data_IF_471421641792
#
_entry.id   IF_471421641792
#
_cell.length_a   1.000
_cell.length_b   1.000
_cell.length_c   1.000
_cell.angle_alpha   90.00
_cell.angle_beta   90.00
_cell.angle_gamma   90.00
#
_symmetry.space_group_name_H-M   'P 1'
#
loop_
_entity.id
_entity.type
_entity.pdbx_description
1 polymer ?
#
# COMPACT_ATOMS: atom_id res chain seq x y z
N UNK A 1 2.41 13.05 -8.14
CA UNK A 1 2.85 11.42 -7.86
C UNK A 1 2.03 11.24 -6.90
N UNK A 2 0.47 10.58 -7.65
CA UNK A 2 -0.36 9.98 -6.89
C UNK A 2 0.01 8.38 -6.14
N UNK A 3 -0.83 7.87 -5.39
CA UNK A 3 -0.70 6.28 -4.83
C UNK A 3 -0.61 5.44 -5.92
N UNK A 4 -1.57 5.69 -7.08
CA UNK A 4 -0.76 4.39 -7.88
C UNK A 4 0.02 4.30 -8.83
N UNK A 5 0.36 6.30 -8.81
CA UNK A 5 2.18 6.06 -9.42
C UNK A 5 3.06 5.40 -8.74
N UNK A 6 3.19 5.58 -7.48
CA UNK A 6 3.85 4.39 -6.64
C UNK A 6 3.74 3.11 -6.65
N UNK A 7 2.23 2.72 -6.55
CA UNK A 7 2.38 1.17 -6.81
C UNK A 7 2.84 1.02 -7.82
N UNK A 8 2.66 1.52 -9.40
CA UNK A 8 3.19 0.94 -10.65
C UNK A 8 4.88 1.02 -11.10
N UNK A 9 5.21 2.33 -9.94
CA UNK A 9 6.58 2.17 -9.83
C UNK A 9 7.35 0.82 -9.19
N UNK A 10 6.23 0.71 -8.02
CA UNK A 10 7.10 -0.17 -7.11
C UNK A 10 7.21 -1.69 -7.98
N UNK A 11 6.22 -1.98 -8.67
CA UNK A 11 5.78 -3.23 -9.44
C UNK A 11 6.80 -3.16 -10.32
N UNK A 12 7.38 -2.22 -11.22
CA UNK A 12 8.32 -2.28 -12.21
C UNK A 12 9.49 -2.59 -11.74
N UNK A 13 9.89 -1.48 -10.12
CA UNK A 13 10.90 -2.09 -9.31
C UNK A 13 11.01 -3.36 -9.02
N UNK A 14 9.93 -3.97 -8.90
CA UNK A 14 10.17 -5.71 -8.53
C UNK A 14 10.52 -6.78 -9.25
N UNK A 15 10.14 -6.12 -10.53
CA UNK A 15 10.03 -6.80 -11.76
C UNK A 15 11.49 -6.83 -12.04
N UNK A 16 11.80 -5.82 -12.25
CA UNK A 16 13.29 -5.72 -12.24
C UNK A 16 14.39 -6.72 -11.10
N UNK A 17 14.44 -6.63 -10.12
CA UNK A 17 14.56 -7.38 -9.23
C UNK A 17 14.95 -8.80 -9.42
N UNK A 18 13.41 -9.05 -9.90
CA UNK A 18 13.17 -10.76 -9.87
C UNK A 18 14.51 -11.14 -11.62
N UNK A 19 14.44 -9.80 -12.25
CA UNK A 19 15.24 -10.06 -13.42
C UNK A 19 16.79 -10.35 -13.04
N UNK A 20 16.84 -9.17 -12.59
CA UNK A 20 18.07 -9.23 -11.58
C UNK A 20 18.85 -10.50 -11.34
N UNK A 21 17.82 -11.12 -10.45
CA UNK A 21 18.49 -12.75 -9.95
C UNK A 21 17.96 -13.76 -10.71
N UNK A 22 17.48 -13.67 -11.49
CA UNK A 22 17.57 -14.60 -12.82
C UNK A 22 19.21 -14.53 -13.23
N UNK A 23 19.75 -13.36 -13.58
CA UNK A 23 20.80 -13.19 -13.87
C UNK A 23 22.11 -14.08 -13.06
N UNK A 24 22.19 -13.19 -11.39
CA UNK A 24 22.84 -13.81 -9.90
C UNK A 24 22.67 -15.59 -10.50
N UNK A 25 21.72 -15.87 -10.73
CA UNK A 25 21.39 -17.82 -11.17
C UNK A 25 22.55 -18.58 -11.78
N UNK A 26 22.21 -17.62 -12.80
CA UNK A 26 23.07 -18.00 -14.05
C UNK A 26 24.70 -18.07 -13.30
N UNK A 27 25.07 -16.66 -13.24
CA UNK A 27 26.37 -16.18 -12.59
C UNK A 27 26.54 -17.68 -11.58
N UNK A 28 25.82 -17.66 -10.76
CA UNK A 28 26.50 -18.91 -9.75
C UNK A 28 26.20 -20.27 -10.70
N UNK A 29 25.41 -20.33 -11.44
CA UNK A 29 25.69 -21.71 -12.36
C UNK A 29 26.93 -21.92 -12.60
N UNK A 30 27.68 -20.65 -13.37
CA UNK A 30 28.37 -21.04 -13.92
C UNK A 30 30.10 -20.65 -13.03
N UNK A 31 30.01 -19.93 -12.31
CA UNK A 31 31.06 -20.01 -11.12
C UNK A 31 31.01 -21.19 -10.62
N UNK A 32 30.18 -21.77 -10.23
CA UNK A 32 29.65 -23.67 -9.95
C UNK A 32 30.63 -24.45 -10.89
N UNK A 33 29.62 -24.45 -11.95
CA UNK A 33 30.72 -25.50 -12.98
C UNK A 33 31.61 -25.09 -13.86
N UNK A 34 32.53 -24.32 -13.60
CA UNK A 34 33.79 -23.64 -13.96
C UNK A 34 34.63 -24.42 -12.47
N UNK A 35 34.23 -24.02 -11.02
CA UNK A 35 34.93 -24.73 -9.79
C UNK A 35 34.89 -26.32 -9.80
N UNK A 36 33.52 -27.08 -10.10
CA UNK A 36 33.44 -28.00 -10.80
C UNK A 36 34.48 -28.95 -11.73
N UNK A 37 34.97 -28.18 -12.82
CA UNK A 37 35.97 -28.74 -13.93
C UNK A 37 37.31 -28.69 -13.47
N UNK A 38 37.81 -27.68 -12.35
CA UNK A 38 38.88 -27.83 -11.67
C UNK A 38 39.36 -28.52 -11.06
N UNK A 39 40.71 -29.11 -10.29
CA UNK A 39 40.44 -29.98 -9.28
C UNK A 39 41.38 -29.38 -7.82
N UNK A 40 40.40 -29.96 -7.24
CA UNK A 40 40.29 -29.46 -5.81
C UNK A 40 40.79 -30.26 -4.56
N UNK A 41 40.77 -29.52 -3.17
CA UNK A 41 41.33 -30.74 -2.31
C UNK A 41 40.32 -31.65 -1.95
N UNK A 42 40.26 -32.60 -1.00
CA UNK A 42 39.38 -33.03 -0.90
C UNK A 42 38.09 -32.44 0.30
N UNK A 43 38.59 -31.56 0.91
CA UNK A 43 37.61 -30.69 1.97
C UNK A 43 37.28 -29.56 1.26
N UNK A 44 37.80 -29.23 0.13
CA UNK A 44 37.49 -27.66 -0.43
C UNK A 44 36.00 -27.79 -0.97
N UNK A 45 35.52 -26.46 -0.53
CA UNK A 45 33.89 -26.68 -0.68
C UNK A 45 33.80 -25.36 -1.51
N UNK A 46 33.12 -25.55 -2.24
CA UNK A 46 32.61 -24.35 -3.66
C UNK A 46 32.07 -22.85 -3.11
N UNK A 47 32.33 -21.99 -2.78
CA UNK A 47 32.30 -21.05 -2.31
C UNK A 47 31.85 -19.49 -3.52
N UNK A 48 30.77 -19.31 -3.79
CA UNK A 48 30.22 -18.33 -4.66
C UNK A 48 30.57 -16.54 -4.19
N UNK A 49 31.73 -16.39 -5.52
CA UNK A 49 31.87 -14.72 -5.33
C UNK A 49 31.28 -13.75 -6.11
N UNK A 50 30.40 -13.13 -5.42
CA UNK A 50 29.41 -12.47 -6.06
C UNK A 50 30.49 -10.99 -6.40
N UNK A 51 29.95 -10.33 -7.56
CA UNK A 51 30.82 -9.26 -8.22
C UNK A 51 30.35 -8.27 -7.84
N UNK A 52 31.34 -7.35 -7.79
CA UNK A 52 30.78 -5.44 -6.92
C UNK A 52 29.37 -5.19 -7.59
N UNK A 53 29.14 -5.54 -8.89
CA UNK A 53 27.58 -5.14 -9.56
C UNK A 53 26.50 -5.58 -8.61
N UNK A 54 26.65 -6.83 -8.71
CA UNK A 54 25.78 -7.72 -7.07
C UNK A 54 25.84 -6.99 -5.86
N UNK A 55 27.05 -6.60 -5.31
CA UNK A 55 26.92 -6.19 -4.19
C UNK A 55 25.96 -5.08 -4.10
N UNK A 56 26.45 -4.11 -4.78
CA UNK A 56 26.15 -2.59 -5.24
C UNK A 56 24.57 -2.84 -5.42
N UNK A 57 24.25 -4.06 -6.02
CA UNK A 57 22.66 -4.16 -6.61
C UNK A 57 21.96 -4.64 -5.25
N UNK A 58 22.15 -5.28 -4.83
CA UNK A 58 21.84 -6.09 -3.26
C UNK A 58 21.38 -4.56 -2.17
N UNK A 59 22.64 -3.92 -2.10
CA UNK A 59 22.34 -2.81 -1.17
C UNK A 59 21.72 -1.48 -1.40
N UNK A 60 21.26 -1.83 -2.66
CA UNK A 60 20.12 -0.96 -3.53
C UNK A 60 18.72 -1.70 -3.15
N UNK A 61 18.49 -3.11 -3.41
CA UNK A 61 17.66 -3.48 -3.13
C UNK A 61 17.00 -3.49 -1.75
N UNK A 62 17.78 -3.38 -0.82
CA UNK A 62 17.84 -3.67 0.69
C UNK A 62 17.02 -1.88 1.59
N UNK A 63 17.52 -0.78 0.33
CA UNK A 63 17.11 0.46 0.27
C UNK A 63 15.91 0.52 0.03
N UNK A 64 15.42 -0.24 -1.07
CA UNK A 64 14.31 -0.07 -1.75
C UNK A 64 13.32 -0.76 -1.12
N UNK A 65 13.35 -1.98 -0.34
CA UNK A 65 12.23 -2.97 0.51
C UNK A 65 12.09 -2.09 1.24
N UNK A 66 13.11 -1.70 2.05
CA UNK A 66 12.75 -0.62 3.64
C UNK A 66 11.67 0.70 3.16
N UNK A 67 12.45 1.41 2.26
CA UNK A 67 11.84 2.52 1.63
C UNK A 67 9.63 1.83 1.39
N UNK A 68 9.83 1.05 0.45
CA UNK A 68 8.58 0.07 0.18
C UNK A 68 7.54 -0.34 1.43
N UNK A 69 8.51 -0.66 2.68
CA UNK A 69 7.78 -1.20 3.94
C UNK A 69 7.45 0.22 4.76
N UNK A 70 7.66 1.17 4.73
CA UNK A 70 7.74 2.13 5.43
C UNK A 70 6.44 3.23 4.40
N UNK A 71 6.82 3.32 3.19
CA UNK A 71 5.43 3.84 2.29
C UNK A 71 4.08 3.19 2.48
N UNK A 72 4.36 1.51 2.73
CA UNK A 72 2.91 0.49 2.72
C UNK A 72 2.21 1.18 4.05
N UNK A 73 3.11 1.14 5.18
CA UNK A 73 3.00 1.33 6.31
C UNK A 73 1.85 2.76 6.51
N UNK A 74 2.65 3.43 5.78
CA UNK A 74 2.34 4.65 5.99
C UNK A 74 0.57 4.74 5.06
N UNK A 75 0.31 4.40 4.11
CA UNK A 75 -1.11 4.34 3.68
C UNK A 75 -1.82 3.17 4.51
N UNK A 76 -1.20 2.44 5.02
CA UNK A 76 -2.37 1.44 5.91
C UNK A 76 -2.34 2.31 7.05
N UNK A 77 -2.03 3.05 7.87
CA UNK A 77 -2.21 3.81 9.01
C UNK A 77 -3.12 5.09 8.59
N UNK A 78 -2.99 6.09 7.32
CA UNK A 78 -3.77 6.76 6.30
C UNK A 78 -5.11 6.11 6.33
N UNK A 79 -5.07 5.02 5.71
CA UNK A 79 -6.49 4.59 5.83
C UNK A 79 -7.08 4.19 6.68
N UNK A 80 -6.42 3.71 7.79
CA UNK A 80 -6.81 3.50 8.94
C UNK A 80 -7.41 4.77 10.07
N UNK A 81 -6.76 6.33 9.48
CA UNK A 81 -7.18 7.38 10.62
C UNK A 81 -8.47 7.69 9.27
N UNK A 82 -8.73 7.59 8.13
CA UNK A 82 -9.84 7.76 7.14
C UNK A 82 -10.76 7.07 7.38
N UNK A 83 -10.63 5.78 7.99
CA UNK A 83 -12.09 5.18 8.09
C UNK A 83 -12.51 5.92 9.92
N UNK A 84 -11.72 6.44 10.41
CA UNK A 84 -12.03 7.18 11.77
C UNK A 84 -12.92 7.84 11.91
N UNK A 85 -12.20 8.68 10.98
CA UNK A 85 -13.25 10.03 10.36
C UNK A 85 -14.31 9.81 9.67
N UNK A 86 -14.42 9.11 8.75
CA UNK A 86 -15.28 8.36 7.79
C UNK A 86 -16.82 7.43 8.71
N UNK A 87 -16.33 7.05 9.89
CA UNK A 87 -17.12 6.66 11.05
C UNK A 87 -17.93 7.61 11.65
N UNK A 88 -17.18 8.45 12.16
CA UNK A 88 -17.27 9.21 12.88
C UNK A 88 -18.81 10.19 11.78
N UNK A 89 -18.26 10.76 10.61
CA UNK A 89 -19.22 11.24 9.74
C UNK A 89 -20.64 11.07 9.64
N UNK A 90 -20.56 9.20 9.79
CA UNK A 90 -21.52 8.61 9.68
C UNK A 90 -22.43 8.76 10.61
N UNK A 91 -21.89 8.41 11.96
CA UNK A 91 -22.44 8.92 13.29
C UNK A 91 -22.73 10.20 13.55
N UNK A 92 -22.66 11.34 13.02
CA UNK A 92 -22.85 12.51 12.51
C UNK A 92 -24.11 13.11 12.20
N UNK A 93 -24.56 12.07 10.65
CA UNK A 93 -24.98 12.24 9.63
C UNK A 93 -26.18 11.65 10.47
N UNK A 94 -26.16 10.79 10.89
CA UNK A 94 -27.42 9.65 11.84
C UNK A 94 -27.74 10.78 12.77
N UNK A 95 -27.35 11.30 13.44
CA UNK A 95 -27.28 11.80 15.00
C UNK A 95 -28.19 13.36 14.28
N UNK A 96 -28.04 14.02 12.81
CA UNK A 96 -28.70 15.46 12.31
C UNK A 96 -29.73 14.56 11.74
N UNK A 97 -29.80 13.11 10.88
CA UNK A 97 -31.59 12.86 10.58
C UNK A 97 -32.68 12.53 11.34
N UNK A 98 -31.66 12.19 12.97
CA UNK A 98 -32.86 11.73 14.03
C UNK A 98 -33.10 12.71 14.86
N UNK A 99 -32.23 13.65 15.19
CA UNK A 99 -32.69 14.53 16.43
C UNK A 99 -32.70 16.15 15.89
N UNK A 100 -32.36 16.21 14.56
CA UNK A 100 -32.62 17.93 14.10
C UNK A 100 -33.28 17.93 14.02
N UNK A 101 -34.10 19.33 14.14
CA UNK A 101 -35.62 19.52 13.59
C UNK A 101 -35.56 20.64 13.44
N UNK A 102 -34.31 21.55 13.45
CA UNK A 102 -34.25 22.83 12.80
C UNK A 102 -33.65 22.63 10.95
N UNK A 103 -34.74 22.10 10.28
CA UNK A 103 -34.35 22.23 8.53
C UNK A 103 -32.91 23.05 8.42
N UNK A 104 -32.84 24.23 8.41
CA UNK A 104 -31.56 25.32 8.04
C UNK A 104 -30.13 24.35 8.74
N UNK A 105 -30.11 23.96 10.46
CA UNK A 105 -29.45 23.76 10.63
C UNK A 105 -28.86 21.85 10.44
N UNK A 106 -30.07 20.92 9.95
CA UNK A 106 -29.56 19.78 9.42
C UNK A 106 -29.31 19.91 8.16
N UNK A 107 -29.29 20.65 7.61
CA UNK A 107 -28.94 21.14 6.25
C UNK A 107 -27.34 21.43 6.05
N UNK A 108 -27.48 22.75 6.82
CA UNK A 108 -25.81 22.42 7.21
C UNK A 108 -24.63 21.98 7.76
N UNK A 109 -25.47 21.00 8.68
CA UNK A 109 -24.37 20.19 9.08
C UNK A 109 -24.62 18.80 7.93
N UNK A 110 -25.29 18.45 7.21
CA UNK A 110 -25.37 17.33 6.49
C UNK A 110 -24.38 18.11 5.09
N UNK A 111 -24.31 19.15 4.60
CA UNK A 111 -23.32 19.99 3.88
C UNK A 111 -22.13 19.86 4.49
N UNK A 112 -21.72 20.13 5.51
CA UNK A 112 -20.17 19.83 6.17
C UNK A 112 -19.85 18.47 6.49
N UNK A 113 -20.55 17.42 6.29
CA UNK A 113 -20.68 15.90 6.59
C UNK A 113 -19.96 15.64 4.92
N UNK A 114 -20.56 16.05 3.91
CA UNK A 114 -20.67 15.58 2.21
C UNK A 114 -19.25 16.23 2.05
N UNK A 115 -19.12 17.55 2.29
CA UNK A 115 -17.67 18.15 2.37
C UNK A 115 -16.51 17.67 2.58
N UNK A 116 -16.89 17.23 4.30
CA UNK A 116 -15.60 16.38 4.69
C UNK A 116 -15.38 15.02 4.44
N UNK A 117 -16.15 13.87 4.05
CA UNK A 117 -16.45 12.69 3.27
C UNK A 117 -15.65 12.89 1.53
N UNK A 118 -16.23 13.84 0.95
CA UNK A 118 -15.23 13.69 0.01
C UNK A 118 -13.64 14.43 0.07
N UNK A 119 -13.54 15.08 1.06
CA UNK A 119 -12.16 15.87 1.26
C UNK A 119 -11.04 14.19 2.11
N UNK A 120 -12.25 13.20 2.43
CA UNK A 120 -11.55 12.22 3.39
C UNK A 120 -10.76 11.05 2.69
N UNK A 121 -9.57 10.79 2.49
CA UNK A 121 -9.24 9.66 1.28
C UNK A 121 -10.10 8.56 1.53
N UNK A 122 -9.34 7.87 0.91
CA UNK A 122 -9.34 5.78 1.23
C UNK A 122 -9.87 5.17 2.09
N UNK A 123 -10.38 4.26 2.59
CA UNK A 123 -10.40 3.68 3.79
C UNK A 123 -10.11 2.00 3.84
N UNK A 124 -9.13 1.39 4.38
CA UNK A 124 -9.10 -0.16 4.27
C UNK A 124 -10.26 -0.93 3.18
N UNK A 125 -9.53 -1.43 2.18
CA UNK A 125 -10.15 -2.47 1.03
C UNK A 125 -11.15 -3.10 1.89
N UNK A 126 -10.98 -3.81 3.07
CA UNK A 126 -11.98 -5.22 3.60
C UNK A 126 -13.31 -3.85 4.38
N UNK A 127 -13.32 -2.53 4.39
CA UNK A 127 -14.22 -2.08 5.10
C UNK A 127 -14.76 -0.79 4.01
N UNK A 128 -14.15 -0.81 2.68
CA UNK A 128 -14.66 0.38 1.97
C UNK A 128 -16.52 0.10 1.49
N UNK A 129 -16.14 -1.35 1.57
CA UNK A 129 -17.77 -1.40 1.44
C UNK A 129 -19.29 -1.20 2.10
N UNK A 130 -18.71 -1.40 3.36
CA UNK A 130 -19.30 -1.30 4.69
C UNK A 130 -19.51 0.57 4.71
N UNK A 131 -18.40 1.06 4.64
CA UNK A 131 -18.75 2.50 5.16
C UNK A 131 -19.15 3.15 4.14
N UNK A 132 -19.21 2.71 2.58
CA UNK A 132 -19.75 3.57 1.46
C UNK A 132 -21.07 3.26 1.60
N UNK A 133 -21.27 1.85 1.16
CA UNK A 133 -22.86 1.89 1.36
C UNK A 133 -23.47 2.69 2.57
N UNK A 134 -23.38 2.14 3.88
CA UNK A 134 -23.87 3.62 4.93
C UNK A 134 -24.06 4.37 5.03
N UNK A 135 -22.92 5.74 4.62
CA UNK A 135 -23.17 7.11 4.01
C UNK A 135 -24.05 7.07 2.81
N UNK A 136 -23.97 6.41 1.43
CA UNK A 136 -24.83 6.69 0.81
C UNK A 136 -26.22 6.43 1.39
N UNK A 137 -26.42 5.08 1.95
CA UNK A 137 -28.26 5.23 2.60
C UNK A 137 -28.51 6.25 3.70
N UNK A 138 -27.83 6.81 4.53
CA UNK A 138 -28.12 8.00 5.38
C UNK A 138 -28.26 8.99 4.33
N UNK A 139 -27.54 9.17 3.41
CA UNK A 139 -27.46 10.53 2.49
C UNK A 139 -28.62 10.42 1.74
N UNK A 140 -29.16 9.37 1.38
CA UNK A 140 -30.31 9.26 0.41
C UNK A 140 -31.64 9.52 1.63
N UNK A 141 -31.70 8.71 2.78
CA UNK A 141 -32.74 8.96 4.19
C UNK A 141 -32.80 10.27 4.68
N UNK A 142 -31.48 11.50 4.63
CA UNK A 142 -31.74 12.74 4.46
C UNK A 142 -32.19 13.30 3.55
N UNK A 143 -32.93 12.83 2.25
CA UNK A 143 -33.56 13.77 1.22
C UNK A 143 -34.91 13.11 1.01
N UNK A 144 -35.25 11.39 1.49
CA UNK A 144 -36.73 11.03 1.86
C UNK A 144 -37.24 10.84 3.08
N UNK A 145 -36.87 11.60 4.03
CA UNK A 145 -37.52 11.65 5.41
C UNK A 145 -38.24 13.13 5.06
#
# INVERSE_FOLDING_TARGET
MTNEDLEAIRKDVRTEIDSFRSLIQEDFRTQRDAWAAEDHEPDEKFQFQPSAEELAFNELVESFKTREKAWRQRIADEQRANLEVKTALIAELRTTIQEEENIGAAFARFNEVREKWDATGDVPGDRYKEVHDEYHRLRDEFFYN
#
